data_IF_245498811972
#
_entry.id   IF_245498811972
#
_cell.length_a   1.000
_cell.length_b   1.000
_cell.length_c   1.000
_cell.angle_alpha   90.00
_cell.angle_beta   90.00
_cell.angle_gamma   90.00
#
_symmetry.space_group_name_H-M   'P 1'
#
loop_
_entity.id
_entity.type
_entity.pdbx_description
1 polymer ?
#
# COMPACT_ATOMS: atom_id res chain seq x y z
N UNK A 1 -1.41 -14.92 -4.81
CA UNK A 1 -0.73 -14.32 -3.79
C UNK A 1 -0.90 -12.91 -3.10
N UNK A 2 -1.43 -12.20 -1.69
CA UNK A 2 -2.54 -11.30 -1.42
C UNK A 2 -1.29 -10.19 -1.94
N UNK A 3 -2.14 -9.04 -1.50
CA UNK A 3 -1.27 -7.74 -1.94
C UNK A 3 -2.32 -7.06 -3.08
N UNK A 4 -1.41 -6.00 -3.70
CA UNK A 4 -2.28 -5.02 -4.36
C UNK A 4 -2.09 -5.03 -5.95
N UNK A 5 -2.83 -5.16 -6.83
CA UNK A 5 -2.87 -5.21 -7.80
C UNK A 5 -3.26 -4.28 -9.14
N UNK A 6 -2.74 -3.92 -10.10
CA UNK A 6 -3.20 -2.81 -11.35
C UNK A 6 -3.94 -4.17 -12.08
N UNK A 7 -5.61 -3.95 -12.54
CA UNK A 7 -6.11 -4.78 -13.25
C UNK A 7 -6.79 -3.67 -14.59
N UNK A 8 -6.50 -4.19 -15.53
CA UNK A 8 -6.46 -3.32 -17.09
C UNK A 8 -7.48 -4.27 -17.81
N UNK A 9 -7.93 -3.87 -18.60
CA UNK A 9 -9.02 -4.43 -19.75
C UNK A 9 -7.96 -4.08 -21.01
N UNK A 10 -7.43 -5.04 -21.77
CA UNK A 10 -6.34 -5.00 -22.86
C UNK A 10 -7.62 -4.26 -24.15
N UNK A 11 -6.19 -3.86 -24.66
CA UNK A 11 -6.98 -2.68 -25.98
C UNK A 11 -7.85 -1.84 -25.27
N UNK A 12 -8.20 -1.29 -23.97
CA UNK A 12 -8.61 -0.06 -23.42
C UNK A 12 -7.64 0.75 -22.66
N UNK A 13 -7.59 2.00 -21.69
CA UNK A 13 -7.35 2.85 -21.14
C UNK A 13 -7.90 2.65 -19.57
N UNK A 14 -8.84 1.76 -19.44
CA UNK A 14 -9.72 1.21 -18.01
C UNK A 14 -8.77 0.21 -17.42
N UNK A 15 -8.27 0.80 -16.19
CA UNK A 15 -7.95 0.29 -15.48
C UNK A 15 -8.27 0.41 -13.70
N UNK A 16 -7.77 -0.42 -13.04
CA UNK A 16 -8.29 -0.47 -11.61
C UNK A 16 -7.52 -1.42 -10.63
N UNK A 17 -7.39 -0.39 -9.69
CA UNK A 17 -6.22 -0.78 -8.12
C UNK A 17 -7.29 -1.95 -7.52
N UNK A 18 -6.70 -3.36 -7.52
CA UNK A 18 -7.41 -3.67 -6.64
C UNK A 18 -6.66 -4.31 -5.10
N UNK A 19 -7.09 -4.89 -4.43
CA UNK A 19 -6.19 -5.68 -3.36
C UNK A 19 -6.72 -7.03 -2.63
N UNK A 20 -5.83 -7.98 -2.96
CA UNK A 20 -6.27 -9.45 -2.62
C UNK A 20 -5.71 -9.66 -1.32
N UNK A 21 -6.40 -10.24 -0.62
CA UNK A 21 -6.15 -10.39 1.05
C UNK A 21 -5.95 -11.85 1.10
N UNK A 22 -4.90 -12.08 2.49
CA UNK A 22 -5.29 -13.71 2.55
C UNK A 22 -6.34 -13.98 3.76
N UNK A 23 -7.62 -12.78 4.32
CA UNK A 23 -8.83 -13.34 4.89
C UNK A 23 -9.25 -14.06 3.84
N UNK A 24 -10.03 -14.96 4.50
CA UNK A 24 -11.25 -16.11 4.17
C UNK A 24 -12.50 -15.36 4.23
N UNK A 25 -13.13 -15.86 3.13
CA UNK A 25 -14.91 -14.70 2.97
C UNK A 25 -15.23 -16.25 2.39
N UNK A 26 -16.73 -15.82 2.34
CA UNK A 26 -17.68 -17.00 1.59
C UNK A 26 -17.32 -17.36 0.36
N UNK A 27 -16.87 -16.80 -0.19
CA UNK A 27 -16.59 -17.66 -1.85
C UNK A 27 -15.05 -17.27 -2.23
N UNK A 28 -14.40 -17.49 -0.60
CA UNK A 28 -12.82 -17.92 -1.12
C UNK A 28 -11.76 -16.98 -0.49
N UNK A 29 -11.15 -16.38 -0.65
CA UNK A 29 -10.25 -15.31 0.06
C UNK A 29 -10.70 -13.44 -0.58
N UNK A 30 -10.93 -13.17 0.21
CA UNK A 30 -11.12 -11.45 0.34
C UNK A 30 -10.70 -10.89 -1.16
N UNK A 31 -11.45 -9.89 -1.83
CA UNK A 31 -11.10 -9.14 -2.43
C UNK A 31 -11.55 -8.10 -2.20
N UNK A 32 -10.65 -7.04 -2.14
CA UNK A 32 -11.45 -5.24 -2.16
C UNK A 32 -11.13 -4.51 -3.32
N UNK A 33 -12.10 -4.08 -3.36
CA UNK A 33 -12.44 -2.99 -4.88
C UNK A 33 -12.50 -1.41 -4.27
N UNK A 34 -11.74 -0.54 -4.24
CA UNK A 34 -12.37 0.58 -4.80
C UNK A 34 -13.57 1.41 -5.23
N UNK A 35 -13.97 2.24 -5.09
CA UNK A 35 -15.69 2.74 -5.23
C UNK A 35 -15.62 2.91 -7.19
N UNK A 36 -14.28 3.57 -7.20
CA UNK A 36 -14.55 3.42 -9.50
C UNK A 36 -14.10 2.47 -9.96
N UNK A 37 -14.20 1.42 -9.30
CA UNK A 37 -13.36 0.10 -10.33
C UNK A 37 -14.85 -0.57 -10.93
N UNK A 38 -15.78 -0.39 -10.22
CA UNK A 38 -17.06 -1.39 -11.16
C UNK A 38 -16.87 -0.67 -12.53
N UNK A 39 -16.51 0.96 -12.64
CA UNK A 39 -16.90 1.76 -13.84
C UNK A 39 -15.79 1.66 -14.68
N UNK A 40 -14.80 1.19 -14.41
CA UNK A 40 -13.44 0.94 -14.86
C UNK A 40 -13.67 -0.18 -15.53
N UNK A 41 -14.21 -1.33 -15.30
CA UNK A 41 -13.66 -2.67 -15.25
C UNK A 41 -14.82 -3.12 -15.02
N UNK A 42 -15.81 -3.49 -15.79
CA UNK A 42 -17.03 -4.12 -15.50
C UNK A 42 -17.35 -5.15 -15.07
N UNK A 43 -16.48 -6.09 -15.38
CA UNK A 43 -16.26 -7.57 -14.79
C UNK A 43 -16.28 -7.19 -13.42
N UNK A 44 -15.80 -6.74 -12.46
CA UNK A 44 -15.47 -7.27 -11.27
C UNK A 44 -16.51 -6.77 -10.10
N UNK A 45 -17.97 -5.91 -11.41
CA UNK A 45 -18.75 -6.23 -10.35
C UNK A 45 -19.65 -7.42 -9.90
N UNK A 46 -18.96 -8.50 -10.46
CA UNK A 46 -19.89 -10.11 -10.32
C UNK A 46 -19.07 -10.42 -9.46
N UNK A 47 -17.24 -10.32 -8.74
CA UNK A 47 -16.62 -10.71 -7.98
C UNK A 47 -16.85 -10.37 -6.96
N UNK A 48 -16.99 -11.65 -5.88
CA UNK A 48 -16.96 -12.25 -4.13
C UNK A 48 -15.94 -12.11 -3.92
N UNK A 49 -14.93 -13.06 -4.38
CA UNK A 49 -13.79 -13.75 -3.76
C UNK A 49 -12.51 -14.01 -4.70
N UNK A 50 -11.39 -14.50 -4.53
CA UNK A 50 -10.79 -14.90 -4.81
C UNK A 50 -9.77 -15.69 -4.73
N UNK A 51 -9.20 -16.60 -5.53
CA UNK A 51 -8.40 -18.04 -5.28
C UNK A 51 -7.13 -18.06 -6.45
N UNK A 52 -6.37 -18.84 -5.33
CA UNK A 52 -5.24 -19.36 -6.21
C UNK A 52 -4.72 -20.63 -6.48
N UNK A 53 -4.44 -21.20 -7.51
CA UNK A 53 -4.92 -22.97 -7.83
C UNK A 53 -4.08 -22.67 -9.04
N UNK A 54 -2.92 -24.18 -8.65
CA UNK A 54 -2.40 -24.33 -9.91
C UNK A 54 -1.70 -23.63 -10.93
N UNK A 55 -1.15 -22.87 -9.76
CA UNK A 55 -0.51 -21.22 -10.53
C UNK A 55 -1.21 -20.13 -11.20
N UNK A 56 -2.87 -20.36 -10.79
CA UNK A 56 -3.61 -19.42 -11.68
C UNK A 56 -4.32 -18.77 -10.58
N UNK A 57 -4.67 -17.30 -10.78
CA UNK A 57 -5.28 -16.19 -9.98
C UNK A 57 -6.67 -16.34 -10.58
N UNK A 58 -7.47 -16.90 -9.33
CA UNK A 58 -9.12 -16.67 -10.00
C UNK A 58 -9.83 -15.88 -9.26
N UNK A 59 -10.53 -14.88 -10.09
CA UNK A 59 -11.56 -14.41 -9.73
C UNK A 59 -13.07 -14.81 -9.66
N UNK A 60 -13.64 -15.83 -8.30
CA UNK A 60 -14.71 -15.80 -8.80
C UNK A 60 -16.15 -15.63 -8.02
N UNK A 61 -17.53 -15.80 -8.41
CA UNK A 61 -18.72 -14.99 -8.14
C UNK A 61 -19.05 -15.59 -6.70
N UNK A 62 -20.39 -14.90 -6.42
CA UNK A 62 -20.51 -16.02 -5.23
C UNK A 62 -20.99 -17.07 -5.18
N UNK A 63 -21.22 -17.87 -6.41
CA UNK A 63 -21.05 -19.64 -6.20
C UNK A 63 -19.61 -19.97 -6.39
N UNK A 64 -18.68 -19.25 -6.35
CA UNK A 64 -17.31 -19.77 -6.49
C UNK A 64 -17.41 -20.21 -8.25
N UNK A 65 -18.11 -19.64 -9.11
CA UNK A 65 -17.54 -20.02 -10.27
C UNK A 65 -16.93 -18.85 -10.45
N UNK A 66 -15.56 -19.26 -11.54
CA UNK A 66 -14.41 -18.53 -12.39
C UNK A 66 -15.31 -17.14 -12.95
N UNK A 67 -14.99 -15.76 -12.77
CA UNK A 67 -15.54 -14.85 -13.88
C UNK A 67 -13.76 -15.08 -14.55
N UNK A 68 -12.78 -14.37 -13.34
CA UNK A 68 -11.47 -14.79 -14.55
C UNK A 68 -10.36 -15.48 -14.08
N UNK A 69 -9.94 -15.92 -14.85
CA UNK A 69 -8.86 -17.30 -14.70
C UNK A 69 -7.77 -16.35 -14.99
N UNK A 70 -6.63 -16.21 -14.46
CA UNK A 70 -5.21 -15.27 -14.60
C UNK A 70 -4.30 -16.35 -14.62
N UNK A 71 -3.53 -16.83 -15.93
CA UNK A 71 -2.53 -17.28 -15.71
C UNK A 71 -1.04 -16.65 -16.17
N UNK A 72 0.00 -16.96 -15.72
CA UNK A 72 1.16 -16.53 -15.96
C UNK A 72 1.75 -15.79 -17.56
N UNK A 73 1.77 -14.73 -17.57
CA UNK A 73 2.33 -14.40 -18.82
C UNK A 73 4.31 -15.11 -19.12
N UNK A 74 4.71 -15.32 -20.03
CA UNK A 74 5.82 -15.64 -20.49
C UNK A 74 6.70 -14.92 -19.84
N UNK A 75 6.44 -13.62 -20.09
CA UNK A 75 7.26 -12.28 -19.41
C UNK A 75 7.11 -12.49 -17.71
N UNK A 76 6.73 -13.48 -16.88
CA UNK A 76 6.38 -13.69 -15.40
C UNK A 76 6.14 -12.44 -14.58
N UNK A 77 5.91 -11.31 -15.44
CA UNK A 77 5.82 -9.85 -14.49
C UNK A 77 4.16 -9.74 -14.21
N UNK A 78 3.55 -10.91 -14.87
CA UNK A 78 1.93 -10.15 -15.12
C UNK A 78 1.57 -11.34 -15.31
N UNK A 79 0.12 -11.69 -15.32
CA UNK A 79 -0.89 -12.33 -15.34
C UNK A 79 -1.49 -12.27 -16.52
N UNK A 80 -2.47 -12.84 -17.40
CA UNK A 80 -3.51 -12.94 -18.10
C UNK A 80 -4.52 -13.54 -18.74
N UNK A 81 -6.02 -12.76 -18.71
CA UNK A 81 -7.07 -13.71 -18.44
C UNK A 81 -7.94 -13.61 -19.69
N UNK A 82 -9.15 -14.30 -20.18
CA UNK A 82 -10.00 -13.96 -21.29
C UNK A 82 -11.22 -14.18 -20.78
N UNK A 83 -11.93 -13.47 -20.58
CA UNK A 83 -13.75 -13.54 -20.30
C UNK A 83 -14.13 -14.45 -21.52
N UNK A 84 -15.29 -14.89 -20.51
CA UNK A 84 -16.37 -15.57 -21.42
C UNK A 84 -16.83 -15.01 -22.85
N UNK A 85 -16.99 -13.56 -22.33
CA UNK A 85 -17.27 -12.41 -23.15
C UNK A 85 -16.23 -12.28 -24.27
N UNK A 86 -15.01 -12.90 -24.79
CA UNK A 86 -13.52 -12.76 -25.76
C UNK A 86 -12.99 -11.19 -25.06
N UNK A 87 -13.23 -10.68 -23.88
CA UNK A 87 -12.32 -9.70 -23.51
C UNK A 87 -11.25 -10.48 -22.73
N UNK A 88 -9.94 -9.48 -23.13
CA UNK A 88 -8.77 -9.93 -22.56
C UNK A 88 -8.39 -8.65 -21.18
N UNK A 89 -7.77 -9.52 -20.04
CA UNK A 89 -7.39 -8.27 -18.78
C UNK A 89 -6.39 -9.05 -18.86
N UNK A 90 -5.24 -7.85 -18.19
CA UNK A 90 -4.10 -7.98 -17.89
C UNK A 90 -4.01 -7.77 -16.01
N UNK A 91 -3.33 -8.58 -15.46
CA UNK A 91 -3.50 -8.06 -13.73
C UNK A 91 -1.76 -8.33 -13.52
N UNK A 92 -1.40 -7.11 -12.95
CA UNK A 92 0.15 -6.47 -12.71
C UNK A 92 0.13 -6.61 -11.46
N UNK A 93 0.84 -7.52 -10.94
CA UNK A 93 1.51 -6.69 -9.51
C UNK A 93 2.17 -5.17 -9.18
N UNK A 94 1.19 -4.48 -8.28
CA UNK A 94 1.71 -3.31 -7.90
C UNK A 94 2.38 -3.49 -6.59
N UNK A 95 3.65 -3.56 -7.03
CA UNK A 95 4.55 -3.71 -5.79
C UNK A 95 4.05 -2.60 -4.85
N UNK A 96 3.63 -3.37 -3.33
CA UNK A 96 3.58 -2.12 -2.32
C UNK A 96 4.26 -3.11 -1.14
N UNK A 97 5.28 -2.73 -1.16
CA UNK A 97 5.99 -2.97 0.07
C UNK A 97 5.17 -2.27 1.02
N UNK A 98 4.19 -2.89 1.71
CA UNK A 98 3.28 -2.31 2.42
C UNK A 98 4.78 -2.16 3.70
N UNK A 99 4.65 -0.64 3.77
CA UNK A 99 5.26 0.20 5.09
C UNK A 99 4.39 -0.64 6.10
N UNK A 100 5.08 -1.26 7.24
CA UNK A 100 5.16 -1.01 8.54
C UNK A 100 4.53 -0.16 8.92
N UNK A 101 3.43 -0.51 9.77
CA UNK A 101 2.61 0.63 10.09
C UNK A 101 3.81 0.69 11.72
N UNK A 102 4.57 2.05 11.89
CA UNK A 102 5.09 2.13 13.22
C UNK A 102 4.28 2.12 14.22
N UNK A 103 4.06 1.04 14.90
CA UNK A 103 3.18 0.96 16.03
C UNK A 103 3.10 2.38 16.91
N UNK A 104 2.39 2.98 16.93
CA UNK A 104 2.36 3.98 17.61
C UNK A 104 1.66 3.84 19.22
N UNK A 105 2.72 3.18 19.58
CA UNK A 105 3.27 2.74 21.16
C UNK A 105 4.18 2.67 21.51
N UNK A 106 5.03 3.64 21.52
CA UNK A 106 6.07 4.75 21.90
C UNK A 106 5.40 6.01 22.53
N UNK A 107 5.07 6.19 24.02
CA UNK A 107 4.91 7.30 24.42
C UNK A 107 5.94 8.25 25.27
N UNK A 108 6.08 8.99 24.18
CA UNK A 108 7.13 9.80 24.37
C UNK A 108 6.39 10.95 25.75
N UNK A 109 7.32 11.01 26.45
CA UNK A 109 7.27 12.04 27.40
C UNK A 109 7.33 13.55 26.68
N UNK A 110 6.45 14.00 26.52
CA UNK A 110 5.66 15.51 25.92
C UNK A 110 5.84 16.04 27.74
N UNK A 111 7.04 16.91 28.32
CA UNK A 111 6.62 17.82 29.16
C UNK A 111 6.60 19.20 28.61
N UNK A 112 5.39 19.36 28.96
CA UNK A 112 4.56 20.70 28.32
C UNK A 112 5.27 21.82 29.72
N UNK A 113 6.01 23.00 29.42
CA UNK A 113 6.19 23.91 30.18
C UNK A 113 5.44 24.87 29.75
N UNK A 114 4.69 25.63 30.23
CA UNK A 114 4.25 27.14 30.21
C UNK A 114 4.57 28.02 29.81
N UNK A 115 4.18 29.13 29.21
CA UNK A 115 4.93 30.38 29.09
C UNK A 115 4.68 31.55 29.84
N UNK A 116 5.54 31.85 30.30
CA UNK A 116 5.56 32.93 31.39
C UNK A 116 6.70 34.74 30.45
N UNK A 117 5.47 35.81 30.00
CA UNK A 117 5.91 36.95 30.16
C UNK A 117 7.57 37.51 30.31
N UNK A 118 8.00 38.13 29.39
CA UNK A 118 8.92 38.75 29.09
C UNK A 118 8.59 40.14 29.27
N UNK A 119 9.82 40.58 30.00
CA UNK A 119 10.00 42.31 29.67
C UNK A 119 11.69 42.23 28.67
N UNK A 120 11.60 43.51 27.79
CA UNK A 120 12.73 44.63 27.71
C UNK A 120 13.52 44.87 28.05
N UNK A 121 14.41 44.85 27.11
CA UNK A 121 15.66 45.88 26.91
C UNK A 121 16.38 46.39 28.00
N UNK A 122 18.11 46.21 27.97
CA UNK A 122 18.76 47.08 28.02
C UNK A 122 20.19 46.39 27.93
N UNK A 123 21.72 46.92 28.11
CA UNK A 123 23.45 46.64 28.00
C UNK A 123 23.46 45.72 27.11
N UNK A 124 24.46 46.09 26.28
CA UNK A 124 25.45 46.94 26.21
C UNK A 124 26.53 46.14 27.29
N UNK A 125 27.65 45.80 26.44
CA UNK A 125 29.43 45.17 26.65
C UNK A 125 29.94 44.48 28.05
N UNK A 126 30.56 43.51 27.63
CA UNK A 126 31.80 43.59 27.93
C UNK A 126 32.62 42.23 27.26
N UNK A 127 33.47 43.04 26.51
CA UNK A 127 34.97 42.48 26.60
C UNK A 127 35.70 41.65 27.87
N UNK A 128 35.82 40.73 27.82
CA UNK A 128 37.61 40.59 28.36
C UNK A 128 37.63 39.05 29.47
N UNK A 129 39.27 38.55 29.16
CA UNK A 129 39.98 37.81 30.08
C UNK A 129 39.34 36.92 30.80
N UNK A 130 39.61 35.93 30.05
CA UNK A 130 40.94 35.02 30.69
C UNK A 130 41.34 33.34 31.08
N UNK A 131 42.31 32.63 30.68
CA UNK A 131 42.70 31.63 31.53
C UNK A 131 41.91 30.18 32.06
N UNK A 132 42.76 28.83 32.02
CA UNK A 132 43.71 28.82 31.72
C UNK A 132 43.73 27.05 31.35
N UNK A 133 44.70 26.74 30.45
CA UNK A 133 45.33 25.66 30.05
C UNK A 133 45.67 24.80 31.22
N UNK A 134 45.96 23.46 31.51
CA UNK A 134 46.97 22.41 31.85
C UNK A 134 47.78 21.55 30.80
N UNK A 135 48.91 21.49 30.55
CA UNK A 135 49.79 20.58 29.43
C UNK A 135 49.91 19.21 29.94
N UNK A 136 50.32 18.50 29.38
CA UNK A 136 51.72 17.24 29.64
C UNK A 136 51.38 15.98 29.50
N UNK A 137 52.06 15.10 28.67
CA UNK A 137 52.14 13.65 28.61
C UNK A 137 52.41 12.85 27.66
N UNK A 138 53.80 12.61 26.67
CA UNK A 138 54.49 12.01 26.30
C UNK A 138 55.03 11.95 24.96
#
# INVERSE_FOLDING_TARGET
MPGTWDLSRDGTNRRCVMTLSSESGEAGQVVRFPAGCRRAVPVVGTVAGWLFADGVVRLVDRNVRPVLAFAKRPDQRSYVATAASGESYSLVPLEIAAMGTPSLLDPAPVAVTPPALAPSAAEIEATDVAVEQPVEGV
#
